data_IF_917245041898
#
_entry.id   IF_917245041898
#
_cell.length_a   1.000
_cell.length_b   1.000
_cell.length_c   1.000
_cell.angle_alpha   90.00
_cell.angle_beta   90.00
_cell.angle_gamma   90.00
#
_symmetry.space_group_name_H-M   'P 1'
#
loop_
_entity.id
_entity.type
_entity.pdbx_description
1 polymer ?
#
# COMPACT_ATOMS: atom_id res chain seq x y z
N UNK A 1 60.03 43.29 -83.25
CA UNK A 1 61.00 44.07 -84.12
C UNK A 1 60.96 43.62 -85.42
N UNK A 2 60.12 44.13 -86.38
CA UNK A 2 60.25 44.41 -87.45
C UNK A 2 59.69 43.57 -88.84
N UNK A 3 59.45 42.18 -88.21
CA UNK A 3 59.24 40.98 -89.28
C UNK A 3 57.88 40.31 -89.00
N UNK A 4 57.29 40.68 -88.01
CA UNK A 4 56.54 39.26 -87.57
C UNK A 4 55.21 40.33 -86.91
N UNK A 5 54.08 40.44 -87.43
CA UNK A 5 52.92 41.10 -86.95
C UNK A 5 52.07 39.58 -86.72
N UNK A 6 51.55 39.80 -85.38
CA UNK A 6 50.36 38.93 -84.62
C UNK A 6 50.16 39.30 -83.31
N UNK A 7 48.84 38.82 -83.32
CA UNK A 7 48.01 39.32 -81.67
C UNK A 7 47.91 37.34 -81.39
N UNK A 8 47.96 37.37 -80.23
CA UNK A 8 47.12 36.28 -79.22
C UNK A 8 46.66 36.94 -77.97
N UNK A 9 45.04 35.95 -77.66
CA UNK A 9 44.38 36.76 -76.99
C UNK A 9 44.53 35.05 -75.92
N UNK A 10 44.80 35.77 -74.67
CA UNK A 10 44.83 34.51 -73.59
C UNK A 10 43.42 34.88 -72.19
N UNK A 11 42.35 34.22 -72.49
CA UNK A 11 41.79 34.46 -71.53
C UNK A 11 42.13 33.75 -70.28
N UNK A 12 41.33 34.35 -69.41
CA UNK A 12 41.04 34.05 -67.93
C UNK A 12 40.01 33.79 -67.25
N UNK A 13 39.98 32.98 -66.54
CA UNK A 13 38.41 32.49 -65.83
C UNK A 13 38.82 33.01 -64.29
N UNK A 14 38.16 33.41 -63.51
CA UNK A 14 38.26 33.62 -62.19
C UNK A 14 37.09 32.97 -61.46
N UNK A 15 37.17 31.50 -61.16
CA UNK A 15 36.18 30.89 -60.16
C UNK A 15 35.81 31.36 -58.84
N UNK A 16 34.59 31.26 -58.74
CA UNK A 16 34.29 31.13 -57.45
C UNK A 16 34.85 30.47 -56.19
N UNK A 17 35.20 30.98 -54.87
CA UNK A 17 35.61 30.57 -53.85
C UNK A 17 34.79 29.40 -53.36
N UNK A 18 35.12 28.60 -52.93
CA UNK A 18 33.86 27.32 -52.07
C UNK A 18 34.33 27.08 -50.90
N UNK A 19 33.73 28.01 -49.89
CA UNK A 19 33.74 28.16 -48.44
C UNK A 19 32.64 27.12 -48.12
N UNK A 20 33.19 26.61 -47.15
CA UNK A 20 32.13 26.05 -45.97
C UNK A 20 32.45 26.40 -44.56
N UNK A 21 31.02 26.54 -44.20
CA UNK A 21 30.95 26.99 -42.60
C UNK A 21 30.12 25.85 -41.64
N UNK A 22 31.02 25.54 -40.73
CA UNK A 22 30.59 24.65 -40.02
C UNK A 22 30.44 24.83 -38.38
N UNK A 23 29.05 24.53 -38.27
CA UNK A 23 28.93 25.14 -36.78
C UNK A 23 29.24 23.82 -35.80
N UNK A 24 30.17 23.86 -34.40
CA UNK A 24 30.68 23.15 -33.61
C UNK A 24 29.67 21.79 -33.02
N UNK A 25 30.17 20.90 -32.75
CA UNK A 25 29.64 19.37 -32.40
C UNK A 25 30.07 20.25 -30.55
N UNK A 26 29.17 19.78 -29.68
CA UNK A 26 29.51 19.73 -28.51
C UNK A 26 28.70 18.79 -27.53
N UNK A 27 29.00 18.07 -26.29
CA UNK A 27 28.18 17.49 -25.49
C UNK A 27 28.03 17.90 -24.31
N UNK A 28 27.03 17.39 -23.30
CA UNK A 28 27.33 17.00 -21.70
C UNK A 28 26.19 16.57 -21.44
N UNK A 29 26.35 16.27 -20.37
CA UNK A 29 25.24 15.18 -19.00
C UNK A 29 24.35 16.49 -18.92
N UNK A 30 23.12 16.40 -18.61
CA UNK A 30 21.88 16.57 -18.57
C UNK A 30 21.94 17.27 -16.77
N UNK A 31 21.92 18.44 -16.73
CA UNK A 31 22.06 20.17 -15.48
C UNK A 31 20.57 20.28 -15.61
N UNK A 32 19.55 20.43 -16.36
CA UNK A 32 18.48 21.67 -16.69
C UNK A 32 18.95 22.46 -17.21
N UNK A 33 19.79 22.55 -17.46
CA UNK A 33 20.20 23.74 -18.87
C UNK A 33 20.75 23.37 -20.33
N UNK A 34 20.21 24.79 -20.95
CA UNK A 34 20.47 24.37 -22.55
C UNK A 34 22.25 24.37 -22.75
N UNK A 35 22.36 23.34 -23.49
CA UNK A 35 23.52 23.58 -24.17
C UNK A 35 23.73 23.77 -25.57
N UNK A 36 24.59 25.21 -25.84
CA UNK A 36 25.10 26.12 -26.86
C UNK A 36 26.52 25.90 -27.24
N UNK A 37 26.56 26.07 -28.29
CA UNK A 37 28.22 26.30 -28.35
C UNK A 37 28.23 27.35 -29.90
N UNK A 38 28.99 28.75 -29.61
CA UNK A 38 28.39 29.61 -30.79
C UNK A 38 29.94 29.80 -31.56
N UNK A 39 30.36 28.19 -31.85
CA UNK A 39 31.44 28.07 -32.88
C UNK A 39 31.39 27.91 -34.08
N UNK A 40 31.55 29.10 -35.02
CA UNK A 40 31.79 28.45 -36.43
C UNK A 40 33.14 28.59 -37.04
N UNK A 41 33.39 27.15 -37.69
CA UNK A 41 34.49 27.71 -38.63
C UNK A 41 34.45 27.10 -39.40
N UNK A 42 35.50 27.99 -40.96
CA UNK A 42 35.59 28.65 -42.23
C UNK A 42 36.33 27.34 -42.57
N UNK A 43 36.12 26.69 -43.58
CA UNK A 43 36.33 25.81 -44.32
C UNK A 43 36.73 25.93 -45.32
N UNK A 44 36.73 25.04 -46.51
CA UNK A 44 37.35 24.76 -48.17
C UNK A 44 38.64 26.25 -48.42
N UNK A 45 38.35 26.78 -49.39
CA UNK A 45 39.33 27.80 -49.88
C UNK A 45 38.89 29.07 -49.02
N UNK A 46 38.19 29.58 -47.77
CA UNK A 46 38.30 30.12 -47.00
C UNK A 46 37.62 31.48 -47.77
N UNK A 47 37.54 33.00 -46.69
CA UNK A 47 37.15 34.06 -47.53
C UNK A 47 38.69 34.74 -48.08
N UNK A 48 38.86 34.98 -49.03
CA UNK A 48 39.99 36.20 -49.74
C UNK A 48 40.19 37.06 -47.88
N UNK A 49 41.48 37.15 -48.19
CA UNK A 49 42.45 38.43 -47.29
C UNK A 49 41.35 39.44 -46.86
N UNK A 50 41.27 40.03 -45.93
CA UNK A 50 40.21 41.07 -45.32
C UNK A 50 38.75 40.79 -45.56
N UNK A 51 38.54 39.93 -46.32
CA UNK A 51 36.89 39.26 -46.26
C UNK A 51 36.17 38.22 -45.07
N UNK A 52 35.16 38.71 -45.03
CA UNK A 52 34.59 37.49 -44.15
C UNK A 52 33.26 37.51 -43.71
N UNK A 53 32.10 36.87 -43.04
CA UNK A 53 31.13 36.87 -42.48
C UNK A 53 31.24 37.04 -40.86
N UNK A 54 29.62 37.64 -40.09
CA UNK A 54 29.35 37.49 -39.11
C UNK A 54 28.29 35.92 -38.41
N UNK A 55 28.44 35.33 -37.97
CA UNK A 55 27.44 34.20 -37.44
C UNK A 55 26.99 34.46 -36.20
N UNK A 56 25.57 34.07 -36.44
CA UNK A 56 24.21 33.97 -35.17
C UNK A 56 23.91 32.85 -35.01
N UNK A 57 24.58 32.03 -34.43
CA UNK A 57 24.44 30.76 -33.59
C UNK A 57 22.98 30.85 -32.79
N UNK A 58 21.81 29.84 -33.08
CA UNK A 58 20.61 29.48 -32.70
C UNK A 58 20.55 28.45 -32.24
N UNK A 59 21.68 27.13 -32.76
CA UNK A 59 21.17 25.94 -31.72
C UNK A 59 20.99 25.85 -30.54
N UNK A 60 20.41 24.95 -29.93
CA UNK A 60 20.33 24.60 -28.15
C UNK A 60 19.72 23.19 -28.12
N UNK A 61 20.13 22.57 -27.08
CA UNK A 61 19.87 21.37 -26.88
C UNK A 61 19.82 21.27 -24.95
N UNK A 62 18.13 21.06 -24.31
CA UNK A 62 18.20 20.86 -22.93
C UNK A 62 17.71 19.56 -22.50
N UNK A 63 16.72 18.84 -23.23
CA UNK A 63 16.73 17.71 -22.74
C UNK A 63 17.67 16.87 -23.91
N UNK A 64 17.28 15.48 -22.95
CA UNK A 64 18.64 13.99 -23.70
C UNK A 64 18.12 14.34 -24.76
N UNK A 65 18.58 13.72 -25.65
CA UNK A 65 18.97 13.81 -27.09
C UNK A 65 19.64 14.45 -27.89
N UNK A 66 19.53 14.74 -29.07
CA UNK A 66 20.30 15.37 -30.04
C UNK A 66 19.47 16.59 -30.90
N UNK A 67 20.27 17.70 -31.13
CA UNK A 67 19.88 18.88 -31.68
C UNK A 67 20.78 19.31 -32.88
N UNK A 68 20.41 19.90 -34.14
CA UNK A 68 21.55 20.42 -34.88
C UNK A 68 21.85 22.21 -34.26
N UNK A 69 23.42 22.38 -34.06
CA UNK A 69 24.15 23.67 -34.07
C UNK A 69 23.64 24.45 -35.07
N UNK A 70 22.24 24.98 -35.57
CA UNK A 70 21.89 26.37 -36.51
C UNK A 70 22.72 27.01 -36.24
N UNK A 71 22.53 27.39 -37.19
CA UNK A 71 23.63 29.53 -37.56
C UNK A 71 23.09 30.48 -38.91
N UNK A 72 23.03 31.54 -38.55
CA UNK A 72 22.75 32.13 -39.92
C UNK A 72 23.95 32.78 -39.91
N UNK A 73 24.58 33.15 -41.38
CA UNK A 73 25.54 34.05 -41.09
C UNK A 73 25.34 35.57 -42.46
N UNK A 74 26.13 37.14 -41.79
CA UNK A 74 26.34 37.50 -42.76
C UNK A 74 27.27 38.29 -43.22
N UNK A 75 27.48 38.12 -44.63
CA UNK A 75 28.68 38.74 -45.30
C UNK A 75 29.05 40.40 -44.70
N UNK A 76 30.44 40.49 -44.29
CA UNK A 76 30.74 42.01 -44.11
C UNK A 76 30.80 42.45 -45.38
N UNK A 77 30.67 43.97 -45.15
CA UNK A 77 30.21 44.97 -46.24
C UNK A 77 31.43 44.94 -47.31
N UNK A 78 32.69 44.22 -47.09
CA UNK A 78 33.84 44.46 -47.79
C UNK A 78 33.87 42.82 -48.88
N UNK A 79 32.70 42.33 -48.24
CA UNK A 79 32.39 40.81 -48.70
C UNK A 79 31.46 40.67 -50.16
N UNK A 80 31.95 40.26 -51.38
CA UNK A 80 30.90 40.42 -52.55
C UNK A 80 30.41 38.55 -52.37
N UNK A 81 29.43 38.47 -52.16
CA UNK A 81 28.84 37.31 -52.71
C UNK A 81 28.65 36.77 -53.43
N UNK A 82 28.86 37.45 -54.53
CA UNK A 82 28.58 37.09 -55.97
C UNK A 82 30.94 35.85 -56.41
N UNK A 83 30.89 36.00 -55.91
CA UNK A 83 32.77 35.59 -55.72
C UNK A 83 32.97 34.58 -54.87
N UNK A 84 31.98 33.62 -54.61
CA UNK A 84 32.04 32.81 -53.28
C UNK A 84 30.65 31.86 -53.70
N UNK A 85 30.83 30.23 -53.71
CA UNK A 85 29.85 29.35 -53.22
C UNK A 85 30.11 29.22 -51.80
N UNK A 86 28.83 29.14 -50.63
CA UNK A 86 28.71 29.52 -49.76
C UNK A 86 27.77 28.07 -49.16
N UNK A 87 28.63 26.88 -48.32
CA UNK A 87 27.97 25.82 -47.95
C UNK A 87 28.39 26.10 -46.50
N UNK A 88 26.81 25.82 -45.74
CA UNK A 88 26.53 25.61 -44.20
C UNK A 88 26.44 24.40 -43.97
N UNK A 89 27.16 23.46 -43.06
CA UNK A 89 27.23 22.37 -42.16
C UNK A 89 26.74 22.34 -40.74
N UNK A 90 25.48 21.92 -40.53
CA UNK A 90 25.59 21.79 -38.97
C UNK A 90 26.16 20.59 -38.11
N UNK A 91 27.04 21.29 -36.97
CA UNK A 91 27.14 20.24 -35.98
C UNK A 91 26.18 20.19 -34.78
N UNK A 92 26.32 19.08 -34.23
CA UNK A 92 25.72 18.39 -33.19
C UNK A 92 25.54 18.31 -31.95
N UNK A 93 24.80 19.50 -31.29
CA UNK A 93 24.63 19.32 -29.64
C UNK A 93 24.30 18.08 -29.16
N UNK A 94 24.67 17.56 -28.33
CA UNK A 94 24.15 16.19 -27.29
C UNK A 94 24.55 16.51 -25.54
N UNK A 95 23.15 15.88 -25.60
CA UNK A 95 23.01 15.92 -23.73
C UNK A 95 22.76 14.52 -23.58
N UNK A 96 23.28 14.06 -22.81
CA UNK A 96 23.45 12.82 -22.31
C UNK A 96 22.23 12.22 -21.04
N UNK A 97 21.82 11.40 -20.70
CA UNK A 97 21.14 11.43 -19.56
C UNK A 97 22.55 11.45 -18.22
N UNK A 98 21.71 11.92 -16.88
CA UNK A 98 22.40 12.13 -15.83
C UNK A 98 22.26 10.44 -14.99
N UNK A 99 23.63 10.52 -14.90
CA UNK A 99 23.97 8.88 -14.42
C UNK A 99 24.08 8.30 -12.83
N UNK A 100 23.81 9.61 -12.10
CA UNK A 100 23.44 9.74 -10.57
C UNK A 100 22.73 8.72 -10.08
N UNK A 101 22.82 7.98 -9.01
CA UNK A 101 21.62 7.45 -8.62
C UNK A 101 20.38 8.46 -8.16
N UNK A 102 19.15 8.11 -8.67
CA UNK A 102 18.36 8.57 -7.96
C UNK A 102 17.58 7.89 -7.18
N UNK A 103 17.21 8.15 -5.95
CA UNK A 103 16.65 6.92 -5.00
C UNK A 103 14.91 7.20 -4.95
N UNK A 104 14.35 6.72 -5.31
CA UNK A 104 12.60 7.62 -4.86
C UNK A 104 12.19 6.04 -3.82
N UNK A 105 11.83 6.70 -2.73
CA UNK A 105 11.25 6.28 -1.46
C UNK A 105 9.61 6.64 -1.46
N UNK A 106 8.93 5.37 -1.56
CA UNK A 106 7.73 4.91 -1.32
C UNK A 106 7.77 4.51 -0.44
N UNK A 107 6.28 5.30 0.81
CA UNK A 107 6.03 4.96 2.12
C UNK A 107 4.53 4.61 2.05
N UNK A 108 3.86 3.66 1.74
CA UNK A 108 2.71 3.51 2.22
C UNK A 108 2.02 3.86 3.26
N UNK A 109 0.80 4.48 3.53
CA UNK A 109 0.44 4.73 4.58
C UNK A 109 -0.17 3.76 5.37
N UNK A 110 -0.10 3.94 6.74
CA UNK A 110 -0.60 2.94 7.75
C UNK A 110 -1.59 3.09 8.94
N UNK A 111 -2.49 2.65 9.31
CA UNK A 111 -3.79 2.97 9.92
C UNK A 111 -4.12 1.57 10.84
N UNK A 112 -5.12 1.99 11.96
CA UNK A 112 -5.40 0.84 12.82
C UNK A 112 -6.39 1.12 13.40
N UNK A 113 -7.71 0.41 13.26
CA UNK A 113 -8.67 0.48 13.90
C UNK A 113 -9.54 -0.86 14.77
N UNK A 114 -10.36 -0.82 15.53
CA UNK A 114 -11.36 -1.67 16.41
C UNK A 114 -12.09 -2.37 15.46
N UNK A 115 -12.87 -3.15 15.46
CA UNK A 115 -13.51 -3.62 14.68
C UNK A 115 -15.04 -3.18 14.85
N UNK A 116 -15.95 -3.42 13.94
CA UNK A 116 -17.03 -2.34 14.00
C UNK A 116 -18.08 -3.19 13.41
N UNK A 117 -17.49 -4.34 12.48
CA UNK A 117 -18.39 -4.95 11.87
C UNK A 117 -18.60 -4.09 10.28
N UNK A 118 -18.08 -2.57 9.91
CA UNK A 118 -17.89 -2.02 8.94
C UNK A 118 -16.97 -2.18 8.35
N UNK A 119 -16.73 -1.99 6.50
CA UNK A 119 -15.16 -1.85 6.13
C UNK A 119 -14.48 -0.53 6.53
N UNK A 120 -13.37 -0.87 6.29
CA UNK A 120 -12.51 0.07 6.98
C UNK A 120 -11.43 -0.02 5.58
N UNK A 121 -10.85 1.33 5.29
CA UNK A 121 -10.15 1.24 4.03
C UNK A 121 -8.44 2.59 4.96
N UNK A 122 -7.30 1.85 3.95
CA UNK A 122 -6.17 2.78 4.35
C UNK A 122 -6.25 3.14 3.01
N UNK A 123 -6.10 4.01 2.66
CA UNK A 123 -5.24 4.93 1.10
C UNK A 123 -4.20 5.43 1.20
N UNK A 124 -3.06 5.36 -0.04
CA UNK A 124 -2.31 6.07 -0.71
C UNK A 124 -0.95 5.96 0.31
N UNK A 125 0.30 6.58 -0.47
CA UNK A 125 1.85 6.89 -0.13
C UNK A 125 2.60 8.03 0.32
N UNK A 126 3.14 8.35 0.61
CA UNK A 126 4.00 9.26 0.61
C UNK A 126 5.59 9.28 0.24
N UNK A 127 6.07 10.46 -0.57
CA UNK A 127 7.07 9.93 -1.59
C UNK A 127 8.41 11.02 -0.88
N UNK A 128 9.35 10.69 -0.80
CA UNK A 128 10.97 11.01 -0.74
C UNK A 128 11.74 10.92 -2.26
N UNK A 129 12.40 11.64 -2.03
CA UNK A 129 13.47 11.84 -3.38
C UNK A 129 14.36 12.40 -2.85
N UNK A 130 16.04 11.65 -3.90
CA UNK A 130 17.03 12.34 -3.06
C UNK A 130 17.40 13.48 -2.98
N UNK A 131 17.51 13.95 -2.19
CA UNK A 131 17.98 15.52 -1.49
C UNK A 131 18.62 16.05 -2.88
N UNK A 132 19.08 17.20 -3.34
CA UNK A 132 19.67 18.00 -4.36
C UNK A 132 19.16 17.33 -6.04
N UNK A 133 18.56 16.49 -5.83
CA UNK A 133 17.54 15.91 -7.60
C UNK A 133 17.07 17.11 -7.76
N UNK A 134 16.80 17.31 -9.40
CA UNK A 134 15.52 17.80 -9.80
C UNK A 134 14.62 17.07 -9.95
N UNK A 135 14.59 15.78 -10.36
CA UNK A 135 13.35 14.55 -10.16
C UNK A 135 12.37 14.79 -9.00
N UNK A 136 11.57 14.90 -10.02
CA UNK A 136 10.23 15.36 -9.29
C UNK A 136 9.31 14.48 -9.61
N UNK A 137 8.03 14.21 -8.27
CA UNK A 137 6.71 13.07 -8.44
C UNK A 137 6.43 12.85 -10.48
N UNK A 138 5.89 14.23 -10.71
CA UNK A 138 5.94 13.70 -12.22
C UNK A 138 6.68 13.66 -13.05
N UNK A 139 7.96 12.90 -12.69
CA UNK A 139 8.87 12.47 -13.42
C UNK A 139 8.69 11.18 -13.70
N UNK A 140 7.51 10.15 -12.77
CA UNK A 140 7.56 8.77 -12.51
C UNK A 140 6.04 8.24 -12.61
N UNK A 141 5.25 7.19 -12.97
CA UNK A 141 3.90 6.80 -12.78
C UNK A 141 3.95 5.88 -12.19
N UNK A 142 2.71 5.30 -11.67
CA UNK A 142 2.04 4.71 -10.60
C UNK A 142 0.86 3.44 -11.15
N UNK A 143 0.93 2.29 -11.25
CA UNK A 143 0.14 1.54 -12.27
C UNK A 143 -0.59 0.53 -10.93
N UNK A 144 0.04 0.19 -9.57
CA UNK A 144 -0.59 -0.28 -8.78
C UNK A 144 -2.03 -0.20 -8.18
N UNK A 145 -2.19 -0.64 -7.00
CA UNK A 145 -3.19 -0.11 -6.50
C UNK A 145 -2.23 0.14 -4.95
N UNK A 146 -3.07 1.50 -4.29
CA UNK A 146 -2.49 2.33 -3.42
C UNK A 146 -3.66 2.04 -2.24
N UNK A 147 -5.32 1.16 -2.21
CA UNK A 147 -5.56 1.25 -1.33
C UNK A 147 -6.18 -0.29 -0.85
N UNK A 148 -6.56 -0.24 0.80
CA UNK A 148 -6.31 -1.48 0.79
C UNK A 148 -7.94 -1.56 2.08
N UNK A 149 -8.48 -2.44 1.85
CA UNK A 149 -9.90 -2.34 2.80
C UNK A 149 -9.64 -3.79 3.61
N UNK A 150 -10.49 -3.74 4.45
CA UNK A 150 -10.97 -5.10 5.37
C UNK A 150 -12.24 -4.92 6.11
N UNK A 151 -12.84 -5.61 6.48
CA UNK A 151 -14.11 -5.86 7.58
C UNK A 151 -13.79 -6.85 9.27
N UNK A 152 -13.07 -7.73 8.72
CA UNK A 152 -12.69 -8.59 9.79
C UNK A 152 -11.06 -8.43 10.78
N UNK A 153 -11.12 -8.72 11.71
CA UNK A 153 -9.60 -8.38 12.64
C UNK A 153 -8.65 -9.43 11.86
N UNK A 154 -7.77 -8.02 11.62
CA UNK A 154 -6.51 -8.87 11.09
C UNK A 154 -5.69 -7.61 10.02
N UNK A 155 -4.53 -8.01 9.68
CA UNK A 155 -3.69 -7.24 8.77
C UNK A 155 -3.94 -7.32 7.30
N UNK A 156 -3.92 -6.03 6.60
CA UNK A 156 -3.83 -6.35 5.22
C UNK A 156 -2.85 -5.66 4.76
N UNK A 157 -2.50 -6.02 3.56
CA UNK A 157 -1.31 -4.84 2.99
C UNK A 157 -2.31 -4.40 1.48
N UNK A 158 -1.54 -3.24 1.09
CA UNK A 158 -1.82 -2.77 -0.20
C UNK A 158 -0.87 -3.76 -0.87
N UNK A 159 -0.18 -4.27 -1.00
CA UNK A 159 0.30 -4.87 -2.29
C UNK A 159 1.24 -3.74 -3.06
N UNK A 160 2.13 -2.68 -2.40
CA UNK A 160 2.75 -2.21 -3.24
C UNK A 160 4.11 -2.97 -3.21
N UNK A 161 4.55 -2.49 -4.59
CA UNK A 161 5.80 -3.10 -4.82
C UNK A 161 6.80 -2.03 -5.85
N UNK A 162 8.12 -2.37 -5.80
CA UNK A 162 8.99 -1.22 -6.87
C UNK A 162 8.30 -1.02 -8.24
N UNK A 163 8.36 -2.46 -9.12
CA UNK A 163 7.44 -2.97 -10.13
C UNK A 163 6.27 -1.80 -10.28
N UNK A 164 5.89 -1.35 -9.81
CA UNK A 164 4.29 -0.72 -9.59
C UNK A 164 4.58 1.03 -10.35
N UNK A 165 5.80 1.20 -10.04
CA UNK A 165 6.60 2.81 -10.03
C UNK A 165 7.17 2.69 -11.88
N UNK A 166 6.85 3.51 -12.33
CA UNK A 166 7.76 3.26 -14.06
C UNK A 166 8.42 4.83 -13.87
N UNK A 167 9.55 5.16 -14.07
CA UNK A 167 10.38 6.48 -14.55
C UNK A 167 10.41 6.51 -15.91
N UNK A 168 9.49 7.96 -15.98
CA UNK A 168 9.01 8.38 -17.53
C UNK A 168 10.06 9.40 -18.25
N UNK A 169 11.02 9.94 -17.17
CA UNK A 169 12.24 10.79 -17.29
C UNK A 169 13.18 10.58 -17.76
N UNK A 170 13.31 10.23 -19.16
CA UNK A 170 14.42 10.09 -19.72
C UNK A 170 16.10 11.19 -19.71
N UNK A 171 15.66 11.70 -18.47
CA UNK A 171 17.10 13.05 -18.79
C UNK A 171 17.76 12.16 -17.18
N UNK A 172 16.93 11.11 -16.51
CA UNK A 172 17.58 10.12 -15.67
C UNK A 172 17.83 9.15 -15.87
N UNK A 173 19.06 8.15 -15.83
CA UNK A 173 19.05 6.59 -16.44
C UNK A 173 19.60 5.92 -15.55
N UNK A 174 19.71 6.40 -14.34
CA UNK A 174 19.43 5.45 -12.93
C UNK A 174 18.53 5.96 -11.72
N UNK A 175 17.53 5.57 -11.84
CA UNK A 175 15.94 5.73 -10.75
C UNK A 175 16.08 4.23 -9.99
N UNK A 176 15.88 4.36 -8.96
CA UNK A 176 15.76 3.12 -7.86
C UNK A 176 14.48 3.68 -7.05
N UNK A 177 13.34 2.89 -7.15
CA UNK A 177 12.73 2.57 -6.45
C UNK A 177 12.69 1.68 -5.42
N UNK A 178 12.36 2.61 -3.90
CA UNK A 178 12.42 1.63 -2.65
C UNK A 178 10.61 2.12 -2.37
N UNK A 179 10.07 0.85 -2.09
CA UNK A 179 8.83 0.57 -1.59
C UNK A 179 8.92 -0.33 0.09
N UNK A 180 8.43 0.61 0.29
CA UNK A 180 7.43 0.09 1.92
C UNK A 180 6.09 -0.30 1.89
N UNK A 181 5.70 -1.29 1.79
CA UNK A 181 4.02 -1.77 1.89
C UNK A 181 3.38 -0.88 3.08
N UNK A 182 1.96 -0.09 2.57
CA UNK A 182 1.12 -0.04 3.53
C UNK A 182 -0.05 -0.49 4.00
N UNK A 183 -0.41 -0.81 4.98
CA UNK A 183 -0.76 -1.46 5.85
C UNK A 183 -2.03 -1.02 6.51
N UNK A 184 -3.86 -1.59 6.74
CA UNK A 184 -4.67 -1.63 7.61
C UNK A 184 -4.37 -2.70 8.35
N UNK A 185 -4.62 -2.50 9.97
CA UNK A 185 -4.62 -3.31 10.97
C UNK A 185 -5.99 -3.03 11.41
N UNK A 186 -6.82 -3.94 11.75
CA UNK A 186 -8.38 -4.29 12.32
C UNK A 186 -7.75 -4.89 13.37
N UNK A 187 -7.62 -4.78 14.87
CA UNK A 187 -7.95 -5.06 16.34
C UNK A 187 -9.12 -5.58 16.53
N UNK A 188 -8.80 -7.08 16.94
CA UNK A 188 -10.44 -7.21 18.14
C UNK A 188 -10.90 -6.47 18.90
N UNK A 189 -12.27 -6.58 18.94
CA UNK A 189 -12.97 -6.07 20.15
C UNK A 189 -13.27 -6.81 21.29
N UNK A 190 -13.29 -5.73 22.23
CA UNK A 190 -13.53 -6.90 23.44
C UNK A 190 -14.58 -6.72 23.85
N UNK A 191 -14.37 -8.30 24.19
CA UNK A 191 -15.95 -9.06 24.42
C UNK A 191 -16.53 -8.91 25.88
N UNK A 192 -15.58 -8.23 26.92
CA UNK A 192 -16.26 -8.43 28.18
C UNK A 192 -17.48 -7.10 28.50
N UNK A 193 -18.25 -7.60 28.80
CA UNK A 193 -19.92 -7.05 28.90
C UNK A 193 -19.36 -5.62 30.03
N UNK A 194 -18.41 -5.52 30.77
CA UNK A 194 -18.06 -4.51 32.18
C UNK A 194 -17.12 -3.26 31.09
N UNK A 195 -16.67 -3.86 29.80
CA UNK A 195 -16.18 -2.71 29.44
C UNK A 195 -16.64 -1.95 28.89
N UNK A 196 -17.27 -0.91 29.09
CA UNK A 196 -17.95 0.29 28.91
C UNK A 196 -18.39 0.34 27.10
N UNK A 197 -17.08 0.22 26.67
CA UNK A 197 -16.78 0.54 25.29
C UNK A 197 -16.80 -0.47 24.17
N UNK A 198 -17.19 -1.59 25.05
CA UNK A 198 -17.37 -2.90 24.43
C UNK A 198 -18.99 -3.13 23.41
N UNK A 199 -19.56 -2.31 24.16
CA UNK A 199 -20.89 -2.27 23.79
C UNK A 199 -21.36 -3.66 23.44
N UNK A 200 -21.02 -4.61 24.26
CA UNK A 200 -21.33 -6.37 24.52
C UNK A 200 -22.59 -6.52 25.62
N UNK A 201 -23.32 -6.68 25.64
CA UNK A 201 -24.10 -7.39 26.57
C UNK A 201 -24.37 -8.88 26.53
N UNK A 202 -24.47 -9.44 27.67
CA UNK A 202 -24.69 -10.84 28.04
C UNK A 202 -26.17 -10.96 29.07
N UNK A 203 -26.99 -12.30 28.73
CA UNK A 203 -28.19 -13.00 29.44
C UNK A 203 -27.29 -13.29 30.45
N UNK A 204 -28.04 -13.11 31.98
CA UNK A 204 -27.50 -14.09 32.93
C UNK A 204 -28.48 -15.99 32.57
N UNK A 205 -27.62 -16.72 32.58
CA UNK A 205 -27.75 -17.89 32.49
C UNK A 205 -29.34 -18.85 33.09
N UNK A 206 -29.84 -19.33 33.14
CA UNK A 206 -30.94 -19.54 33.89
C UNK A 206 -30.52 -20.97 34.31
N UNK A 207 -31.15 -20.74 36.31
CA UNK A 207 -30.76 -21.67 37.13
C UNK A 207 -31.59 -23.37 36.67
N UNK A 208 -31.32 -24.29 37.19
CA UNK A 208 -31.68 -25.44 36.79
C UNK A 208 -31.63 -26.47 38.10
N UNK A 209 -32.94 -27.48 38.02
CA UNK A 209 -32.92 -28.20 39.23
C UNK A 209 -32.58 -29.43 38.53
N UNK A 210 -31.96 -30.15 39.91
CA UNK A 210 -31.04 -31.56 39.50
C UNK A 210 -32.28 -32.52 39.18
N UNK A 211 -31.77 -33.36 37.90
CA UNK A 211 -32.44 -33.78 37.28
C UNK A 211 -31.36 -35.68 37.27
N UNK A 212 -30.27 -35.69 37.93
CA UNK A 212 -29.31 -36.84 37.33
C UNK A 212 -28.54 -36.88 35.79
N UNK A 213 -28.95 -35.32 35.33
CA UNK A 213 -28.07 -35.46 34.00
C UNK A 213 -27.64 -34.00 33.74
N UNK A 214 -26.59 -33.67 33.02
CA UNK A 214 -25.70 -32.63 33.05
C UNK A 214 -26.47 -31.28 32.44
N UNK A 215 -26.05 -30.47 33.07
CA UNK A 215 -26.90 -28.85 32.60
C UNK A 215 -25.93 -28.21 32.15
N UNK A 216 -25.69 -27.84 30.73
CA UNK A 216 -25.30 -26.67 30.02
C UNK A 216 -26.12 -25.98 29.45
N UNK A 217 -26.37 -24.78 30.43
CA UNK A 217 -27.12 -23.76 30.67
C UNK A 217 -26.56 -22.72 29.33
N UNK A 218 -27.00 -22.36 28.28
CA UNK A 218 -26.77 -21.51 27.41
C UNK A 218 -26.86 -19.82 27.66
N UNK A 219 -25.97 -19.08 27.46
CA UNK A 219 -26.16 -17.48 27.54
C UNK A 219 -25.89 -17.10 25.92
N UNK A 220 -26.64 -15.93 26.07
CA UNK A 220 -26.79 -15.01 24.90
C UNK A 220 -25.89 -14.13 24.74
N UNK A 221 -25.08 -13.53 23.85
CA UNK A 221 -23.79 -12.44 23.95
C UNK A 221 -24.50 -11.71 22.53
N UNK A 222 -24.63 -10.67 22.90
CA UNK A 222 -25.15 -9.43 21.70
C UNK A 222 -23.94 -8.69 21.71
N UNK A 223 -23.65 -7.99 20.45
CA UNK A 223 -22.98 -6.89 20.19
C UNK A 223 -24.16 -5.73 19.88
N UNK A 224 -24.19 -4.61 20.77
CA UNK A 224 -25.32 -4.02 20.67
C UNK A 224 -24.57 -2.64 19.72
N UNK A 225 -23.69 -2.77 19.29
CA UNK A 225 -23.10 -1.64 18.02
C UNK A 225 -22.97 -1.93 16.95
N UNK A 226 -23.27 -3.25 16.60
CA UNK A 226 -24.11 -3.60 15.64
C UNK A 226 -25.13 -4.50 15.24
N UNK A 227 -25.88 -4.34 16.67
CA UNK A 227 -26.81 -5.08 16.47
C UNK A 227 -27.00 -6.51 16.45
N UNK A 228 -26.07 -7.16 16.37
CA UNK A 228 -25.86 -8.81 16.05
C UNK A 228 -25.50 -9.48 17.23
N UNK A 229 -26.45 -11.10 17.24
CA UNK A 229 -26.00 -11.56 18.52
C UNK A 229 -24.88 -12.52 17.82
N UNK A 230 -23.64 -12.87 18.72
CA UNK A 230 -22.61 -13.65 18.82
C UNK A 230 -22.89 -14.79 18.37
N UNK A 231 -21.82 -15.57 17.74
CA UNK A 231 -22.20 -16.89 17.45
C UNK A 231 -21.01 -17.69 17.97
N UNK A 232 -21.12 -18.53 19.06
CA UNK A 232 -20.17 -19.66 19.89
C UNK A 232 -19.73 -20.72 18.74
N UNK A 233 -18.39 -20.70 18.83
CA UNK A 233 -17.30 -21.03 18.05
C UNK A 233 -17.06 -20.68 16.97
N UNK A 234 -17.87 -19.35 17.09
CA UNK A 234 -17.30 -18.34 15.91
C UNK A 234 -16.81 -16.87 16.36
N UNK A 235 -17.38 -16.30 17.11
CA UNK A 235 -16.88 -15.14 17.73
C UNK A 235 -16.73 -15.45 19.46
N UNK A 236 -17.33 -16.38 20.06
CA UNK A 236 -16.43 -16.58 21.19
C UNK A 236 -16.50 -18.44 21.11
N UNK A 237 -16.06 -18.97 22.81
CA UNK A 237 -16.27 -20.08 23.25
C UNK A 237 -16.68 -20.07 24.41
N UNK A 238 -17.60 -21.20 24.84
CA UNK A 238 -17.59 -21.43 26.39
C UNK A 238 -17.11 -22.78 26.81
N UNK A 239 -16.53 -22.41 28.13
CA UNK A 239 -16.07 -23.21 28.72
C UNK A 239 -16.64 -23.40 30.36
N UNK A 240 -17.43 -24.51 30.40
CA UNK A 240 -18.22 -24.55 31.80
C UNK A 240 -17.07 -25.46 33.09
N UNK A 241 -17.07 -25.03 34.57
CA UNK A 241 -16.35 -24.85 35.17
C UNK A 241 -16.96 -25.38 36.50
N UNK A 242 -17.06 -26.67 37.07
CA UNK A 242 -17.73 -26.80 37.96
C UNK A 242 -18.19 -28.34 37.34
N UNK A 243 -19.20 -29.42 38.39
CA UNK A 243 -19.90 -29.97 38.52
C UNK A 243 -21.37 -29.59 37.87
N UNK A 244 -21.28 -30.20 36.16
CA UNK A 244 -22.19 -29.75 35.41
C UNK A 244 -23.91 -30.90 36.07
N UNK A 245 -23.68 -31.45 36.82
CA UNK A 245 -24.83 -32.69 37.20
C UNK A 245 -25.07 -32.35 38.37
N UNK A 246 -24.47 -32.45 39.70
CA UNK A 246 -24.67 -32.47 40.59
C UNK A 246 -25.42 -30.89 41.18
N UNK A 247 -25.88 -30.83 42.53
CA UNK A 247 -26.45 -29.06 43.16
C UNK A 247 -25.13 -28.71 43.26
N UNK A 248 -25.18 -27.32 43.08
CA UNK A 248 -24.13 -26.42 42.91
C UNK A 248 -23.91 -24.97 42.22
N UNK A 249 -22.39 -24.62 42.17
CA UNK A 249 -22.82 -23.94 41.04
C UNK A 249 -21.80 -24.21 40.35
N UNK A 250 -22.21 -23.84 38.59
CA UNK A 250 -21.39 -24.09 37.50
C UNK A 250 -21.17 -22.31 37.60
N UNK A 251 -20.05 -22.43 37.08
CA UNK A 251 -19.04 -21.13 36.22
C UNK A 251 -18.97 -21.52 34.81
N UNK A 252 -19.80 -20.70 33.88
CA UNK A 252 -19.49 -20.04 32.64
C UNK A 252 -18.29 -19.33 32.27
N UNK A 253 -17.16 -19.75 31.43
CA UNK A 253 -15.74 -18.71 31.00
C UNK A 253 -16.62 -18.42 29.72
N UNK A 254 -16.39 -17.47 29.30
CA UNK A 254 -17.08 -16.96 27.72
C UNK A 254 -15.44 -16.14 27.09
N UNK A 255 -14.95 -16.02 26.31
CA UNK A 255 -13.62 -16.37 25.32
C UNK A 255 -13.95 -15.64 24.24
N UNK A 256 -13.53 -14.56 24.32
CA UNK A 256 -13.79 -13.80 22.32
C UNK A 256 -12.45 -14.67 21.29
N UNK A 257 -12.79 -15.06 20.20
CA UNK A 257 -11.97 -15.72 19.13
C UNK A 257 -12.57 -14.58 17.88
N UNK A 258 -11.20 -14.99 16.91
CA UNK A 258 -11.62 -13.62 15.74
C UNK A 258 -12.21 -12.50 15.57
N UNK A 259 -13.01 -11.85 15.57
CA UNK A 259 -12.95 -10.33 15.68
C UNK A 259 -13.36 -10.08 17.19
N UNK A 260 -13.64 -11.10 18.40
CA UNK A 260 -13.48 -10.57 19.47
C UNK A 260 -12.41 -11.15 20.50
N UNK A 261 -11.65 -10.12 21.36
CA UNK A 261 -11.06 -10.25 22.69
C UNK A 261 -11.32 -9.97 23.79
N UNK A 262 -10.64 -11.07 25.44
CA UNK A 262 -10.87 -10.94 26.06
C UNK A 262 -11.93 -12.28 26.72
N UNK A 263 -12.23 -11.95 27.99
CA UNK A 263 -13.17 -12.93 28.52
C UNK A 263 -14.21 -12.40 29.49
N UNK A 264 -14.75 -12.84 29.81
CA UNK A 264 -15.63 -12.65 31.17
C UNK A 264 -16.71 -14.15 31.61
N UNK A 265 -17.19 -13.91 32.73
CA UNK A 265 -17.66 -15.34 33.37
C UNK A 265 -19.25 -14.52 33.75
N UNK A 266 -20.17 -16.07 34.03
CA UNK A 266 -21.77 -16.11 34.35
C UNK A 266 -21.35 -17.13 35.27
N UNK A 267 -22.35 -17.10 35.95
CA UNK A 267 -23.34 -18.31 36.85
C UNK A 267 -24.38 -18.91 36.70
N UNK A 268 -24.57 -19.87 36.99
CA UNK A 268 -25.83 -20.32 37.68
C UNK A 268 -26.03 -21.16 38.38
N UNK A 269 -26.78 -22.05 39.05
CA UNK A 269 -27.24 -22.75 40.09
C UNK A 269 -27.70 -23.92 39.53
N UNK A 270 -27.32 -25.07 40.18
CA UNK A 270 -28.30 -26.48 40.08
C UNK A 270 -28.78 -26.91 41.20
N UNK A 271 -30.15 -26.57 41.40
CA UNK A 271 -30.84 -26.51 42.82
C UNK A 271 -31.19 -27.88 42.79
N UNK A 272 -31.12 -28.01 44.47
CA UNK A 272 -31.88 -29.88 44.98
C UNK A 272 -33.06 -29.58 43.88
N UNK A 273 -33.70 -31.07 43.73
CA UNK A 273 -34.93 -31.53 43.29
C UNK A 273 -35.51 -31.83 44.84
N UNK A 274 -37.20 -31.11 45.07
CA UNK A 274 -37.75 -31.63 45.73
C UNK A 274 -38.08 -32.97 45.88
N UNK A 275 -37.91 -33.74 46.86
CA UNK A 275 -39.20 -35.21 47.10
C UNK A 275 -39.94 -35.09 48.29
N UNK A 276 -40.56 -35.89 48.24
CA UNK A 276 -41.80 -36.06 49.41
C UNK A 276 -41.70 -37.71 50.28
N UNK A 277 -41.95 -37.71 51.29
CA UNK A 277 -42.02 -39.32 51.88
C UNK A 277 -43.26 -39.03 52.61
N UNK A 278 -44.21 -40.11 51.98
CA UNK A 278 -45.28 -40.57 52.64
C UNK A 278 -45.24 -42.06 53.69
N UNK A 279 -45.61 -41.60 55.20
CA UNK A 279 -45.85 -42.79 55.65
C UNK A 279 -47.29 -43.30 55.33
N UNK A 280 -46.93 -44.39 55.30
CA UNK A 280 -47.76 -45.75 56.05
C UNK A 280 -48.61 -45.29 57.09
N UNK A 281 -50.27 -45.79 57.35
CA UNK A 281 -50.33 -45.80 58.55
C UNK A 281 -51.00 -47.52 59.14
N UNK A 282 -50.52 -47.90 59.38
CA UNK A 282 -51.04 -49.63 59.74
C UNK A 282 -51.69 -49.88 61.45
N UNK A 283 -51.77 -51.11 61.95
CA UNK A 283 -52.82 -51.46 62.97
C UNK A 283 -52.53 -52.61 62.89
N UNK A 284 -52.12 -53.30 63.87
CA UNK A 284 -52.11 -54.76 64.30
C UNK A 284 -52.52 -54.84 65.93
N UNK A 285 -52.85 -56.18 66.26
CA UNK A 285 -53.35 -56.97 67.51
C UNK A 285 -52.00 -57.14 67.85
N UNK A 286 -51.94 -56.99 69.21
CA UNK A 286 -50.51 -56.96 69.83
C UNK A 286 -49.95 -58.65 69.95
N UNK A 287 -48.95 -58.54 69.44
CA UNK A 287 -48.06 -59.93 69.31
C UNK A 287 -47.46 -60.46 70.02
N UNK A 288 -46.47 -59.22 70.68
CA UNK A 288 -45.15 -59.21 71.24
C UNK A 288 -44.12 -58.65 70.37
N UNK A 289 -44.46 -58.35 68.68
CA UNK A 289 -43.76 -57.62 68.08
C UNK A 289 -43.74 -56.24 67.56
N UNK A 290 -42.48 -55.44 66.95
CA UNK A 290 -42.96 -54.14 66.25
C UNK A 290 -44.13 -53.90 65.46
N UNK A 291 -44.76 -52.94 65.56
CA UNK A 291 -45.84 -52.28 64.35
C UNK A 291 -44.65 -51.57 63.61
N UNK A 292 -44.38 -52.38 62.51
CA UNK A 292 -43.50 -51.31 61.36
C UNK A 292 -44.63 -51.28 60.01
N UNK A 293 -44.92 -50.03 59.72
CA UNK A 293 -45.38 -49.49 58.71
C UNK A 293 -44.75 -48.95 57.48
N UNK A 294 -44.47 -48.93 56.01
CA UNK A 294 -43.94 -48.52 55.52
C UNK A 294 -43.98 -47.50 54.73
N UNK A 295 -42.94 -46.66 54.13
CA UNK A 295 -43.65 -45.77 53.37
C UNK A 295 -43.52 -45.69 51.78
N UNK A 296 -43.72 -44.42 51.27
CA UNK A 296 -44.06 -44.14 49.75
C UNK A 296 -42.73 -42.91 49.70
N UNK A 297 -41.84 -43.05 48.74
CA UNK A 297 -41.17 -41.89 48.50
C UNK A 297 -41.19 -41.53 47.32
N UNK A 298 -41.46 -40.20 46.60
CA UNK A 298 -42.03 -39.75 44.97
C UNK A 298 -40.80 -38.64 45.31
N UNK A 299 -40.60 -38.45 43.70
CA UNK A 299 -39.70 -37.36 43.11
C UNK A 299 -38.24 -37.60 43.24
N UNK A 300 -37.61 -39.09 44.02
CA UNK A 300 -36.13 -39.19 43.45
C UNK A 300 -36.35 -39.12 42.24
N UNK A 301 -35.11 -39.65 41.31
CA UNK A 301 -34.59 -40.11 40.11
C UNK A 301 -34.56 -41.95 40.07
N UNK A 302 -35.28 -42.62 39.26
CA UNK A 302 -34.78 -44.02 39.64
C UNK A 302 -33.69 -44.57 39.37
N UNK A 303 -33.38 -44.94 40.27
CA UNK A 303 -32.21 -45.49 40.50
C UNK A 303 -31.44 -44.85 41.87
N UNK A 304 -31.55 -43.79 42.59
CA UNK A 304 -31.15 -43.08 43.38
C UNK A 304 -32.04 -43.48 45.00
N UNK A 305 -31.07 -43.60 46.31
CA UNK A 305 -31.70 -43.86 47.07
C UNK A 305 -31.51 -42.72 48.29
N UNK A 306 -32.67 -42.31 49.07
CA UNK A 306 -32.55 -41.73 49.88
C UNK A 306 -32.74 -42.33 51.46
N UNK A 307 -31.49 -41.66 52.27
CA UNK A 307 -31.32 -42.56 53.60
C UNK A 307 -32.50 -41.63 54.67
N UNK A 308 -33.40 -42.18 55.52
CA UNK A 308 -33.64 -41.13 56.52
C UNK A 308 -34.25 -42.27 57.60
#
# INVERSE_FOLDING_TARGET
IGNYEGSFEVTYEITKRHVTLTSADDEKVYDGSALTNDTVTVGGDKFAKRESATYNVTGSQTEVGSSQNTFAYELKTNTKASNYIITKEFGKLTVTAEDGEVVVVITGRKDTFEYTGTEKSVKGYDVSITAGSTYAESDFTFSGNDEVKGTEAGTYYMGLKPEDFTNNNENYGNVTFRVTDGQLTITPKSINPEDEKSGITATDPEDSTYNGEAHVNPLKVTDTKTGKDLVENKDYTLTYVGDVVNVGTVKIEVKGIGNYTGEFTKTYKITPREYTVTTNTDSKVYDGTALTAGGKIEGIIDGEDVEF
#
